data_IF_160976122758
#
_entry.id   IF_160976122758
#
_cell.length_a   1.000
_cell.length_b   1.000
_cell.length_c   1.000
_cell.angle_alpha   90.00
_cell.angle_beta   90.00
_cell.angle_gamma   90.00
#
_symmetry.space_group_name_H-M   'P 1'
#
loop_
_entity.id
_entity.type
_entity.pdbx_description
1 polymer ?
#
# COMPACT_ATOMS: atom_id res chain seq x y z
N UNK A 1 -11.20 30.44 -4.56
CA UNK A 1 -10.59 29.51 -4.34
C UNK A 1 -10.31 29.18 -3.13
N UNK A 2 -10.60 28.15 -2.05
CA UNK A 2 -9.82 28.11 -0.69
C UNK A 2 -8.47 27.29 -0.62
N UNK A 3 -7.94 27.18 0.79
CA UNK A 3 -6.66 26.55 0.84
C UNK A 3 -6.86 25.11 0.33
N UNK A 4 -5.80 24.24 -0.22
CA UNK A 4 -6.18 22.94 -0.59
C UNK A 4 -6.04 22.43 0.38
N UNK A 5 -7.21 21.19 0.65
CA UNK A 5 -7.89 20.48 1.77
C UNK A 5 -6.88 18.67 0.98
N UNK A 6 -6.84 18.59 -0.05
CA UNK A 6 -6.69 17.06 -0.56
C UNK A 6 -6.18 17.20 -1.78
N UNK A 7 -5.00 16.36 -2.20
CA UNK A 7 -4.74 16.08 -3.19
C UNK A 7 -4.77 14.55 -3.61
N UNK A 8 -5.03 13.96 -4.33
CA UNK A 8 -4.55 12.78 -4.99
C UNK A 8 -4.84 11.44 -4.14
N UNK A 9 -5.81 11.45 -3.06
CA UNK A 9 -5.54 10.98 -1.63
C UNK A 9 -5.50 11.14 -0.62
N UNK A 10 -4.43 12.37 -0.12
CA UNK A 10 -3.70 12.44 0.19
C UNK A 10 -4.56 13.95 1.15
N UNK A 11 -4.49 13.71 2.54
CA UNK A 11 -4.93 15.03 3.30
C UNK A 11 -4.10 15.89 3.61
N UNK A 12 -4.55 17.11 3.29
CA UNK A 12 -3.56 18.28 3.94
C UNK A 12 -4.04 18.76 4.98
N UNK A 13 -3.69 19.08 6.10
CA UNK A 13 -3.63 20.02 6.91
C UNK A 13 -2.55 21.05 7.37
N UNK A 14 -2.63 21.88 7.58
CA UNK A 14 -1.86 23.31 7.50
C UNK A 14 -2.23 24.39 8.32
N UNK A 15 -1.39 24.24 9.52
CA UNK A 15 -1.45 25.32 10.38
C UNK A 15 -0.24 26.47 10.22
N UNK A 16 -0.73 27.69 9.72
CA UNK A 16 0.27 29.26 8.91
C UNK A 16 0.50 29.38 10.39
N UNK A 17 0.18 29.44 11.72
CA UNK A 17 0.61 30.23 12.84
C UNK A 17 1.80 29.49 13.28
N UNK A 18 1.68 28.16 13.09
CA UNK A 18 2.85 27.09 13.56
C UNK A 18 3.79 27.11 12.64
N UNK A 19 3.51 27.04 11.39
CA UNK A 19 3.87 26.66 10.16
C UNK A 19 4.55 25.36 10.24
N UNK A 20 3.62 24.09 10.45
CA UNK A 20 3.31 22.98 10.28
C UNK A 20 2.36 22.56 9.16
N UNK A 21 2.74 21.84 8.90
CA UNK A 21 2.29 20.89 7.52
C UNK A 21 2.03 19.59 7.94
N UNK A 22 0.68 18.81 7.99
CA UNK A 22 0.18 17.31 8.35
C UNK A 22 -0.26 16.66 6.89
N UNK A 23 0.73 15.42 6.08
CA UNK A 23 0.08 14.67 5.34
C UNK A 23 -0.47 13.75 5.90
N UNK A 24 -1.88 12.82 5.57
CA UNK A 24 -2.17 12.08 5.90
C UNK A 24 -2.82 11.38 4.45
N UNK A 25 -2.95 9.59 4.34
CA UNK A 25 -3.15 9.22 3.14
C UNK A 25 -4.12 8.00 4.07
N UNK A 26 -4.34 8.04 5.01
CA UNK A 26 -4.99 7.14 6.01
C UNK A 26 -6.21 6.78 5.05
N UNK A 27 -7.07 7.23 4.53
CA UNK A 27 -8.45 7.70 4.06
C UNK A 27 -8.30 6.48 2.43
N UNK A 28 -7.09 6.86 1.63
CA UNK A 28 -6.43 6.14 0.35
C UNK A 28 -6.17 4.90 1.10
N UNK A 29 -5.78 4.24 2.01
CA UNK A 29 -5.07 2.93 2.42
C UNK A 29 -6.36 2.38 2.74
N UNK A 30 -7.46 2.86 3.46
CA UNK A 30 -8.44 2.25 3.41
C UNK A 30 -9.40 2.16 2.43
N UNK A 31 -9.03 2.98 1.33
CA UNK A 31 -10.00 2.72 0.31
C UNK A 31 -9.14 0.90 -0.70
N UNK A 32 -7.98 0.99 -0.58
CA UNK A 32 -6.95 0.08 -0.81
C UNK A 32 -7.31 -1.07 -0.62
N UNK A 33 -7.26 -1.29 0.76
CA UNK A 33 -7.55 -2.60 1.72
C UNK A 33 -9.01 -2.64 1.24
N UNK A 34 -10.34 -2.70 1.24
CA UNK A 34 -11.55 -3.05 1.02
C UNK A 34 -11.51 -3.03 -0.99
N UNK A 35 -10.22 -2.24 -1.38
CA UNK A 35 -10.87 -2.70 -3.20
C UNK A 35 -9.99 -4.26 -3.12
N UNK A 36 -9.34 -4.67 -2.63
CA UNK A 36 -8.76 -5.82 -2.51
C UNK A 36 -9.14 -6.93 -1.35
N UNK A 37 -10.44 -6.28 -0.45
CA UNK A 37 -11.12 -7.51 0.18
C UNK A 37 -9.96 -8.13 1.50
N UNK A 38 -8.73 -7.23 1.73
CA UNK A 38 -7.95 -7.43 3.37
C UNK A 38 -8.21 -6.63 4.15
N UNK A 39 -9.50 -5.35 4.62
CA UNK A 39 -10.03 -4.76 5.61
C UNK A 39 -10.55 -5.16 6.59
N UNK A 40 -9.98 -6.67 6.76
CA UNK A 40 -10.54 -7.25 7.96
C UNK A 40 -8.79 -7.96 8.28
N UNK A 41 -8.14 -8.14 7.16
CA UNK A 41 -6.45 -8.27 7.87
C UNK A 41 -6.14 -7.95 9.21
N UNK A 42 -5.09 -8.80 10.04
CA UNK A 42 -4.61 -8.43 11.06
C UNK A 42 -3.70 -7.57 11.19
N UNK A 43 -3.53 -6.44 11.74
CA UNK A 43 -2.39 -5.43 11.65
C UNK A 43 -1.17 -6.16 12.09
N UNK A 44 0.49 -5.79 11.23
CA UNK A 44 1.16 -5.90 11.92
C UNK A 44 2.47 -4.94 11.82
N UNK A 45 3.70 -4.99 13.03
CA UNK A 45 4.06 -3.95 12.86
C UNK A 45 5.29 -3.52 11.71
N UNK A 46 5.74 -5.05 11.30
CA UNK A 46 6.51 -5.09 10.43
C UNK A 46 5.82 -5.93 9.41
N UNK A 47 6.21 -5.49 8.16
CA UNK A 47 5.49 -5.47 6.77
C UNK A 47 6.16 -6.83 6.23
N UNK A 48 7.24 -7.06 6.48
CA UNK A 48 8.02 -8.24 5.58
C UNK A 48 8.93 -8.30 6.99
N UNK A 49 9.17 -9.66 7.91
CA UNK A 49 10.09 -10.21 8.91
C UNK A 49 11.36 -10.48 7.95
N UNK A 50 12.10 -10.23 8.74
CA UNK A 50 14.04 -10.33 7.98
C UNK A 50 14.10 -11.57 7.58
N UNK A 51 13.83 -12.56 8.03
CA UNK A 51 13.86 -14.25 7.97
C UNK A 51 13.16 -14.58 6.37
N UNK A 52 12.40 -13.76 5.87
CA UNK A 52 11.69 -13.92 4.92
C UNK A 52 12.45 -13.91 3.50
N UNK A 53 12.70 -14.69 2.88
CA UNK A 53 13.47 -15.03 1.40
C UNK A 53 12.20 -15.86 0.48
N UNK A 54 11.97 -14.93 -0.67
CA UNK A 54 11.13 -15.45 -2.07
C UNK A 54 12.37 -15.93 -2.24
N UNK A 55 11.63 -17.01 -3.36
CA UNK A 55 12.11 -18.11 -4.18
C UNK A 55 11.23 -18.90 -5.54
N UNK A 56 11.54 -18.53 -5.98
CA UNK A 56 10.85 -19.15 -7.48
C UNK A 56 9.88 -20.29 -7.08
N UNK A 57 10.47 -21.48 -6.21
CA UNK A 57 9.77 -22.54 -5.77
C UNK A 57 8.32 -22.20 -4.93
N UNK A 58 7.64 -20.66 -4.98
CA UNK A 58 6.85 -20.00 -4.19
C UNK A 58 6.01 -20.04 -5.72
N UNK A 59 6.43 -19.72 -6.76
CA UNK A 59 5.23 -19.30 -7.67
C UNK A 59 4.61 -20.00 -7.87
N UNK A 60 3.32 -20.28 -8.81
CA UNK A 60 2.47 -20.86 -9.51
C UNK A 60 3.06 -22.27 -9.85
N UNK A 61 2.81 -23.53 -9.81
CA UNK A 61 2.80 -24.66 -10.11
C UNK A 61 2.33 -25.55 -11.26
N UNK A 62 1.01 -25.72 -10.25
CA UNK A 62 -0.08 -26.35 -11.27
C UNK A 62 -1.15 -25.22 -11.89
N UNK A 63 -1.61 -25.66 -13.22
CA UNK A 63 -2.70 -25.29 -13.93
C UNK A 63 -3.89 -24.24 -12.79
N UNK A 64 -4.11 -25.22 -12.34
CA UNK A 64 -5.29 -24.55 -11.22
C UNK A 64 -4.48 -23.62 -10.18
N UNK A 65 -3.21 -23.01 -9.94
CA UNK A 65 -2.77 -22.13 -9.33
C UNK A 65 -2.77 -20.80 -9.76
N UNK A 66 -2.21 -21.33 -11.54
CA UNK A 66 -2.47 -20.36 -12.37
C UNK A 66 -3.37 -19.95 -12.77
N UNK A 67 -4.92 -20.78 -13.11
CA UNK A 67 -5.72 -19.88 -13.62
C UNK A 67 -6.17 -19.25 -11.94
N UNK A 68 -5.66 -19.43 -10.97
CA UNK A 68 -6.24 -18.39 -9.67
C UNK A 68 -5.49 -17.66 -9.94
N UNK A 69 -4.42 -17.35 -9.87
CA UNK A 69 -3.78 -16.04 -9.69
C UNK A 69 -3.85 -15.26 -10.82
N UNK A 70 -4.33 -15.80 -12.47
CA UNK A 70 -4.52 -14.99 -13.39
C UNK A 70 -5.97 -13.93 -12.95
N UNK A 71 -6.68 -14.18 -11.88
CA UNK A 71 -7.83 -13.61 -11.84
C UNK A 71 -7.26 -12.60 -10.18
N UNK A 72 -5.88 -12.72 -9.60
CA UNK A 72 -5.80 -11.41 -9.23
C UNK A 72 -5.06 -10.33 -9.44
N UNK A 73 -5.32 -9.23 -9.39
CA UNK A 73 -4.68 -8.19 -9.86
C UNK A 73 -3.56 -7.36 -9.23
N UNK A 74 -2.07 -8.42 -9.20
CA UNK A 74 -1.26 -8.19 -9.21
C UNK A 74 -0.59 -6.90 -8.90
N UNK A 75 -0.54 -6.68 -10.39
CA UNK A 75 0.18 -5.20 -10.88
C UNK A 75 -0.67 -3.94 -10.18
N UNK A 76 -2.09 -3.79 -9.91
CA UNK A 76 -2.79 -2.90 -9.73
C UNK A 76 -2.85 -3.24 -7.91
N UNK A 77 -2.41 -4.09 -7.38
CA UNK A 77 -2.31 -4.15 -5.61
C UNK A 77 -0.99 -3.79 -5.73
N UNK A 78 0.28 -3.68 -6.41
CA UNK A 78 1.37 -3.34 -6.07
C UNK A 78 1.47 -1.98 -6.40
N UNK A 79 1.23 -1.36 -7.66
CA UNK A 79 1.00 0.24 -8.17
C UNK A 79 0.05 0.95 -6.85
N UNK A 80 -0.46 0.52 -6.20
CA UNK A 80 -1.40 0.99 -5.40
C UNK A 80 -0.56 1.07 -3.62
N UNK A 81 0.21 0.11 -3.59
CA UNK A 81 0.94 0.17 -2.77
C UNK A 81 2.31 0.89 -2.79
N UNK A 82 2.81 0.95 -3.71
CA UNK A 82 4.15 1.68 -4.57
C UNK A 82 2.91 3.49 -4.14
N UNK A 83 2.60 4.33 -4.24
CA UNK A 83 1.96 4.95 -4.38
C UNK A 83 2.07 5.54 -2.74
N UNK A 84 1.55 4.29 -2.14
CA UNK A 84 1.54 4.78 -0.87
C UNK A 84 2.83 4.78 0.02
N UNK A 85 3.80 3.98 -0.42
CA UNK A 85 5.03 4.33 -0.37
C UNK A 85 5.23 5.59 -0.31
N UNK A 86 5.49 5.88 -1.49
CA UNK A 86 6.61 6.90 -2.08
C UNK A 86 5.37 8.48 -1.55
N UNK A 87 4.42 8.51 -0.76
CA UNK A 87 4.03 9.72 -0.48
C UNK A 87 4.15 9.81 0.82
N UNK A 88 3.62 8.58 1.83
CA UNK A 88 3.45 9.07 3.32
C UNK A 88 3.64 7.89 4.06
N UNK A 89 4.13 6.53 3.39
CA UNK A 89 4.42 5.41 4.17
C UNK A 89 5.55 5.08 3.44
N UNK A 90 6.86 5.55 3.52
CA UNK A 90 8.11 5.04 3.45
C UNK A 90 8.41 3.70 4.02
N UNK A 91 7.85 3.50 5.37
CA UNK A 91 8.29 2.28 6.42
C UNK A 91 8.31 1.43 5.39
N UNK A 92 7.25 0.88 4.53
CA UNK A 92 7.19 -0.16 3.69
C UNK A 92 7.74 -0.69 2.39
N UNK A 93 8.63 0.41 1.86
CA UNK A 93 9.03 0.41 1.17
C UNK A 93 10.05 -1.11 0.80
N UNK A 94 11.17 -1.47 1.34
CA UNK A 94 12.02 -2.43 1.43
C UNK A 94 10.74 -3.81 1.08
N UNK A 95 9.30 -4.13 1.82
CA UNK A 95 8.80 -4.99 1.59
C UNK A 95 8.08 -4.78 0.48
N UNK A 96 7.96 -3.78 -0.07
CA UNK A 96 7.19 -3.65 -1.60
C UNK A 96 8.09 -3.79 -2.71
N UNK A 97 9.43 -3.43 -2.17
CA UNK A 97 10.73 -3.46 -3.00
C UNK A 97 11.25 -5.06 -3.02
N UNK A 98 10.58 -6.05 -2.88
CA UNK A 98 11.35 -7.42 -2.95
C UNK A 98 10.08 -7.84 -3.35
N UNK A 99 9.09 -7.65 -4.09
CA UNK A 99 8.11 -8.70 -4.63
C UNK A 99 8.23 -7.77 -5.69
#
# INVERSE_FOLDING_TARGET
LGPASQILGIKITRDRTSKKLWLSQEKYIEKVLQRFHIDKAKPVSTPLAAHFKLSTKQSPRTDSEKEYMEKIPHASVTGSLIYAMVCTRTDIAYSVGVV
#
